data_IF_473119135842
#
_entry.id   IF_473119135842
#
_cell.length_a   1.000
_cell.length_b   1.000
_cell.length_c   1.000
_cell.angle_alpha   90.00
_cell.angle_beta   90.00
_cell.angle_gamma   90.00
#
_symmetry.space_group_name_H-M   'P 1'
#
loop_
_entity.id
_entity.type
_entity.pdbx_description
1 polymer ?
#
# COMPACT_ATOMS: atom_id res chain seq x y z
N UNK A 1 11.23 6.65 -11.35
CA UNK A 1 10.70 7.61 -10.46
C UNK A 1 9.98 7.32 -8.94
N UNK A 2 8.65 6.60 -9.02
CA UNK A 2 8.12 5.97 -7.85
C UNK A 2 8.75 4.65 -7.34
N UNK A 3 9.56 3.57 -8.22
CA UNK A 3 10.29 2.68 -8.14
C UNK A 3 11.53 2.93 -6.87
N UNK A 4 12.49 4.14 -7.35
CA UNK A 4 13.74 4.28 -6.36
C UNK A 4 13.21 5.31 -5.22
N UNK A 5 11.87 5.53 -5.04
CA UNK A 5 11.31 5.70 -3.73
C UNK A 5 10.39 4.96 -2.98
N UNK A 6 9.85 3.78 -3.41
CA UNK A 6 9.60 2.23 -2.55
C UNK A 6 10.89 1.76 -2.30
N UNK A 7 11.76 1.52 -3.26
CA UNK A 7 13.01 0.44 -2.71
C UNK A 7 13.60 1.81 -1.42
N UNK A 8 13.82 2.94 -1.28
CA UNK A 8 14.43 3.61 -0.52
C UNK A 8 13.64 3.62 0.96
N UNK A 9 12.02 3.75 0.63
CA UNK A 9 11.27 3.54 1.66
C UNK A 9 11.53 2.10 2.53
N UNK A 10 11.39 0.98 1.66
CA UNK A 10 11.30 -0.42 2.21
C UNK A 10 13.07 -0.71 3.11
N UNK A 11 13.90 -0.36 2.39
CA UNK A 11 15.53 0.16 3.07
C UNK A 11 15.14 0.84 4.26
N UNK A 12 14.48 2.27 4.33
CA UNK A 12 13.97 3.05 5.83
C UNK A 12 14.04 1.40 6.86
N UNK A 13 12.67 0.55 6.36
CA UNK A 13 12.01 -0.43 7.11
C UNK A 13 10.76 0.80 7.77
N UNK A 14 10.27 1.58 7.51
CA UNK A 14 9.30 2.85 8.06
C UNK A 14 8.75 3.26 7.11
N UNK A 15 7.41 3.35 6.62
CA UNK A 15 6.39 3.88 6.03
C UNK A 15 5.61 3.00 5.86
N UNK A 16 4.15 3.59 5.33
CA UNK A 16 3.46 2.80 5.21
C UNK A 16 3.16 3.23 3.06
N UNK A 17 2.77 2.17 2.17
CA UNK A 17 2.61 2.99 0.37
C UNK A 17 1.08 2.63 0.26
N UNK A 18 0.93 3.94 -0.67
CA UNK A 18 -0.52 3.52 -0.79
C UNK A 18 -0.29 3.23 -2.52
N UNK A 19 -0.84 1.93 -3.19
CA UNK A 19 -0.12 1.75 -4.06
C UNK A 19 -1.30 0.95 -5.28
N UNK A 20 -1.50 0.99 -6.25
CA UNK A 20 -2.53 0.00 -7.23
C UNK A 20 -1.88 -1.32 -6.87
N UNK A 21 -3.17 -2.20 -6.48
CA UNK A 21 -2.49 -4.05 -6.44
C UNK A 21 -2.51 -4.26 -7.66
N UNK A 22 -0.78 -3.94 -8.00
CA UNK A 22 -0.62 -4.83 -9.53
C UNK A 22 0.38 -5.70 -8.76
N UNK A 23 0.15 -6.74 -8.21
CA UNK A 23 0.81 -7.75 -7.59
C UNK A 23 2.06 -8.48 -9.10
N UNK A 24 1.63 -8.40 -10.14
CA UNK A 24 2.04 -9.03 -10.85
C UNK A 24 3.28 -8.04 -11.94
N UNK A 25 3.68 -7.07 -11.37
CA UNK A 25 4.53 -5.99 -11.80
C UNK A 25 5.85 -5.90 -11.08
N UNK A 26 6.60 -6.03 -11.72
CA UNK A 26 8.49 -6.34 -11.56
C UNK A 26 8.23 -5.43 -10.05
N UNK A 27 8.60 -4.23 -9.90
CA UNK A 27 8.32 -3.85 -8.36
C UNK A 27 7.65 -4.60 -6.97
N UNK A 28 6.93 -5.27 -7.60
CA UNK A 28 5.95 -6.20 -6.10
C UNK A 28 6.61 -7.21 -6.19
N UNK A 29 6.68 -7.90 -7.11
CA UNK A 29 7.75 -9.19 -6.90
C UNK A 29 9.48 -9.06 -6.75
N UNK A 30 10.13 -7.85 -7.35
CA UNK A 30 11.27 -7.77 -6.59
C UNK A 30 11.48 -7.05 -5.46
N UNK A 31 10.96 -6.53 -4.90
CA UNK A 31 10.93 -5.35 -3.57
C UNK A 31 9.66 -5.50 -2.78
N UNK A 32 8.52 -5.15 -3.15
CA UNK A 32 7.36 -5.98 -2.21
C UNK A 32 7.38 -7.20 -1.97
N UNK A 33 7.10 -7.49 -1.92
CA UNK A 33 6.82 -9.05 -1.62
C UNK A 33 8.41 -9.26 -0.80
N UNK A 34 9.79 -8.89 -0.85
CA UNK A 34 10.72 -9.71 -0.68
C UNK A 34 11.07 -8.47 0.70
N UNK A 35 10.80 -7.05 0.85
CA UNK A 35 10.69 -6.47 2.30
C UNK A 35 9.75 -5.68 3.06
N UNK A 36 8.47 -5.90 2.02
CA UNK A 36 7.26 -5.20 2.86
C UNK A 36 6.97 -6.29 4.30
N UNK A 37 6.75 -6.27 5.29
CA UNK A 37 6.23 -6.65 6.40
C UNK A 37 4.80 -7.41 6.19
N UNK A 38 4.04 -6.03 5.53
CA UNK A 38 2.57 -6.57 5.87
C UNK A 38 1.58 -6.14 4.74
N UNK A 39 0.76 -6.38 3.95
CA UNK A 39 0.10 -5.50 3.30
C UNK A 39 -1.38 -5.92 4.05
N UNK A 40 -2.07 -4.76 3.01
CA UNK A 40 -3.84 -4.69 3.63
C UNK A 40 -5.18 -4.35 2.13
N UNK A 41 -5.21 -5.47 1.81
CA UNK A 41 -6.01 -5.16 0.34
C UNK A 41 -7.55 -4.55 1.01
N UNK A 42 -7.29 -3.38 0.51
CA UNK A 42 -8.64 -2.47 0.70
C UNK A 42 -10.19 -2.93 -0.04
N UNK A 43 -10.92 -2.81 1.17
CA UNK A 43 -12.62 -3.51 0.50
C UNK A 43 -12.90 -2.27 0.31
N UNK A 44 -13.22 -2.57 -1.44
CA UNK A 44 -13.77 -1.47 -2.12
C UNK A 44 -12.66 -0.70 -2.72
N UNK A 45 -13.20 0.12 -3.98
CA UNK A 45 -12.03 1.16 -4.46
C UNK A 45 -12.33 2.40 -3.85
N UNK A 46 -11.21 2.91 -3.58
CA UNK A 46 -10.57 4.35 -3.22
C UNK A 46 -11.26 5.56 -4.04
N UNK A 47 -11.56 6.30 -3.55
CA UNK A 47 -12.02 7.86 -4.40
C UNK A 47 -11.20 8.75 -3.65
N UNK A 48 -10.34 9.75 -4.46
CA UNK A 48 -9.54 10.77 -3.62
C UNK A 48 -10.62 11.95 -3.85
N UNK A 49 -10.53 13.12 -2.96
CA UNK A 49 -11.36 14.39 -2.72
C UNK A 49 -10.48 15.11 -3.59
N UNK A 50 -11.14 15.88 -4.62
CA UNK A 50 -10.37 17.23 -5.13
C UNK A 50 -10.16 18.56 -4.31
N UNK A 51 -9.34 19.20 -4.71
CA UNK A 51 -9.29 20.62 -3.22
C UNK A 51 -10.77 21.44 -3.59
N UNK A 52 -11.18 20.98 -4.14
CA UNK A 52 -13.03 21.79 -4.14
C UNK A 52 -13.62 20.82 -3.45
N UNK A 53 -13.41 20.25 -2.70
CA UNK A 53 -14.43 19.13 -1.78
C UNK A 53 -15.47 18.21 -3.07
N UNK A 54 -15.02 18.32 -3.97
CA UNK A 54 -15.77 17.23 -5.14
C UNK A 54 -14.99 16.12 -4.75
N UNK A 55 -16.31 14.67 -5.26
CA UNK A 55 -15.37 13.50 -5.19
C UNK A 55 -14.83 12.93 -6.43
N UNK A 56 -13.31 12.60 -6.81
CA UNK A 56 -12.91 12.05 -8.04
C UNK A 56 -13.41 10.76 -8.03
N UNK A 57 -13.21 10.17 -9.09
CA UNK A 57 -13.56 8.75 -9.97
C UNK A 57 -12.55 7.96 -9.07
N UNK A 58 -12.75 6.39 -8.86
CA UNK A 58 -12.09 5.28 -8.33
C UNK A 58 -11.25 4.98 -9.79
N UNK A 59 -10.20 4.90 -9.05
CA UNK A 59 -8.83 4.33 -10.19
C UNK A 59 -9.54 2.88 -10.61
N UNK A 60 -8.66 2.63 -11.63
CA UNK A 60 -9.46 1.36 -12.67
C UNK A 60 -8.99 0.40 -11.71
N UNK A 61 -7.67 0.31 -11.07
CA UNK A 61 -7.38 -0.78 -10.53
C UNK A 61 -7.71 -0.82 -8.64
N UNK A 62 -7.07 -2.05 -8.23
CA UNK A 62 -7.46 -2.27 -7.03
C UNK A 62 -6.17 -1.46 -5.99
N UNK A 63 -6.78 -0.75 -5.06
CA UNK A 63 -5.71 0.00 -3.82
C UNK A 63 -5.36 -1.12 -2.66
N UNK A 64 -3.88 -0.97 -2.15
CA UNK A 64 -3.41 -1.75 -1.66
C UNK A 64 -2.20 -0.96 -0.56
N UNK A 65 -2.90 -0.78 0.51
CA UNK A 65 -1.35 -0.54 1.29
C UNK A 65 -0.14 -1.37 2.08
N UNK A 66 0.56 -1.05 1.76
CA UNK A 66 1.82 -1.56 2.00
C UNK A 66 2.93 -1.21 2.84
N UNK A 67 3.06 -2.14 4.41
CA UNK A 67 3.81 -1.92 5.62
C UNK A 67 5.01 -2.58 5.38
N UNK A 68 6.28 -1.33 5.56
CA UNK A 68 7.63 -1.57 5.65
C UNK A 68 7.48 -0.82 7.01
N UNK A 69 7.92 -2.21 8.07
CA UNK A 69 8.31 -2.31 9.67
C UNK A 69 7.26 -3.20 10.27
N UNK A 70 7.47 -3.20 11.48
CA UNK A 70 6.58 -4.03 12.58
C UNK A 70 5.45 -2.94 12.98
N UNK A 71 6.04 -1.89 13.33
CA UNK A 71 5.04 -0.36 13.63
C UNK A 71 4.04 0.06 12.65
N UNK A 72 4.41 -0.20 11.10
CA UNK A 72 3.61 0.04 10.05
C UNK A 72 2.47 -1.23 10.02
N UNK A 73 3.32 -2.12 10.58
CA UNK A 73 2.37 -3.43 9.90
C UNK A 73 0.89 -3.31 10.97
N UNK A 74 1.93 -3.67 12.11
CA UNK A 74 0.50 -3.10 13.24
C UNK A 74 -0.69 -1.99 13.10
N UNK A 75 0.03 -0.77 12.71
CA UNK A 75 -1.10 0.26 12.23
C UNK A 75 -1.85 0.01 11.23
N UNK A 76 -1.44 -0.66 10.04
CA UNK A 76 -2.10 -0.78 8.74
C UNK A 76 -3.36 -1.97 9.73
N UNK A 77 -3.00 -2.95 10.29
CA UNK A 77 -3.55 -4.23 10.80
C UNK A 77 -5.23 -4.13 12.03
N UNK A 78 -4.78 -3.01 12.83
CA UNK A 78 -5.30 -2.64 13.27
C UNK A 78 -6.58 -1.32 13.23
N UNK A 79 -6.20 -0.37 12.14
CA UNK A 79 -6.95 0.70 11.93
C UNK A 79 -8.18 0.16 10.90
N UNK A 80 -9.15 1.07 11.28
CA UNK A 80 -10.52 1.01 10.74
C UNK A 80 -10.72 1.17 9.49
N UNK A 81 -9.78 0.82 8.83
CA UNK A 81 -9.68 1.11 7.49
C UNK A 81 -10.64 -0.82 6.83
N UNK A 82 -11.59 -0.88 6.38
CA UNK A 82 -12.20 -2.16 5.68
C UNK A 82 -11.03 -2.56 4.65
N UNK A 83 -10.49 -3.86 4.90
CA UNK A 83 -9.93 -4.59 3.63
C UNK A 83 -9.35 -5.94 4.62
N UNK A 84 -8.68 -7.02 3.62
CA UNK A 84 -7.95 -7.53 4.42
C UNK A 84 -6.52 -7.60 4.44
N UNK A 85 -6.21 -7.75 5.98
CA UNK A 85 -4.80 -7.81 6.06
C UNK A 85 -4.08 -9.66 5.49
N UNK A 86 -3.17 -9.02 5.42
CA UNK A 86 -1.81 -10.16 5.23
C UNK A 86 -0.32 -9.89 5.26
N UNK A 87 0.09 -11.17 6.65
CA UNK A 87 1.27 -10.64 6.83
C UNK A 87 2.23 -11.18 6.02
N UNK A 88 3.30 -10.77 5.56
CA UNK A 88 4.22 -11.24 4.56
C UNK A 88 5.70 -11.79 5.08
N UNK A 89 6.49 -11.14 5.80
CA UNK A 89 7.74 -11.23 5.93
C UNK A 89 8.32 -11.28 7.20
#
# INVERSE_FOLDING_TARGET
LIECFVKRMAEHGNGIALLFNRCDSKMFQDVIFEKATAMKFLRNRIRFFRPDGTRGDSPGCGSILIAFGEDNAEVIKTCDIAGKYVRIN
#
